data_IF_381586342314
#
_entry.id   IF_381586342314
#
_cell.length_a   1.000
_cell.length_b   1.000
_cell.length_c   1.000
_cell.angle_alpha   90.00
_cell.angle_beta   90.00
_cell.angle_gamma   90.00
#
_symmetry.space_group_name_H-M   'P 1'
#
loop_
_entity.id
_entity.type
_entity.pdbx_description
1 polymer ?
#
# COMPACT_ATOMS: atom_id res chain seq x y z
N UNK A 1 -7.46 -6.86 31.19
CA UNK A 1 -7.70 -6.79 29.49
C UNK A 1 -7.69 -8.44 29.03
N UNK A 2 -8.33 -9.03 28.06
CA UNK A 2 -9.17 -9.66 27.87
C UNK A 2 -8.15 -9.74 26.49
N UNK A 3 -7.56 -10.55 25.75
CA UNK A 3 -6.45 -11.02 24.87
C UNK A 3 -7.79 -11.15 23.67
N UNK A 4 -8.78 -11.62 23.89
CA UNK A 4 -10.22 -11.47 23.02
C UNK A 4 -11.39 -11.08 23.33
N UNK A 5 -12.20 -10.13 22.61
CA UNK A 5 -13.00 -9.13 22.51
C UNK A 5 -14.19 -10.22 21.64
N UNK A 6 -15.69 -10.18 22.22
CA UNK A 6 -16.69 -10.35 21.15
C UNK A 6 -17.02 -8.99 21.09
N UNK A 7 -17.57 -8.44 19.53
CA UNK A 7 -17.85 -7.71 19.18
C UNK A 7 -18.38 -7.54 17.74
N UNK A 8 -19.62 -6.93 17.40
CA UNK A 8 -20.47 -6.96 16.61
C UNK A 8 -19.62 -6.33 15.00
N UNK A 9 -19.54 -6.91 14.04
CA UNK A 9 -18.64 -6.47 12.84
C UNK A 9 -19.08 -4.64 12.89
N UNK A 10 -19.82 -3.95 12.57
CA UNK A 10 -20.09 -2.59 12.32
C UNK A 10 -18.89 -1.92 13.43
N UNK A 11 -18.66 -2.68 14.92
CA UNK A 11 -17.87 -2.27 15.78
C UNK A 11 -16.01 -2.39 15.35
N UNK A 12 -16.07 -3.58 14.67
CA UNK A 12 -14.88 -4.00 14.20
C UNK A 12 -14.67 -3.01 12.85
N UNK A 13 -15.66 -3.04 12.00
CA UNK A 13 -15.02 -2.05 10.86
C UNK A 13 -14.70 -0.99 11.37
N UNK A 14 -15.84 -0.30 11.94
CA UNK A 14 -16.00 1.47 11.45
C UNK A 14 -15.99 2.06 13.27
N UNK A 15 -15.45 0.79 14.13
CA UNK A 15 -14.90 1.00 15.42
C UNK A 15 -15.57 1.29 17.01
N UNK A 16 -14.66 0.58 18.32
CA UNK A 16 -15.65 0.65 19.44
C UNK A 16 -14.07 1.24 20.25
N UNK A 17 -15.27 1.34 21.26
CA UNK A 17 -14.16 2.13 22.44
C UNK A 17 -13.30 1.38 23.01
N UNK A 18 -12.21 1.30 22.89
CA UNK A 18 -11.11 0.20 23.22
C UNK A 18 -10.02 1.31 24.06
N UNK A 19 -10.05 1.13 25.48
CA UNK A 19 -9.33 1.73 26.87
C UNK A 19 -8.13 2.02 26.42
N UNK A 20 -7.22 0.99 26.00
CA UNK A 20 -5.30 1.67 24.94
C UNK A 20 -5.46 2.17 24.05
N UNK A 21 -6.18 2.31 23.21
CA UNK A 21 -6.74 3.26 22.15
C UNK A 21 -6.65 4.65 22.49
N UNK A 22 -7.99 4.44 23.35
CA UNK A 22 -8.16 6.24 23.84
C UNK A 22 -7.21 6.44 24.55
N UNK A 23 -6.34 5.88 25.51
CA UNK A 23 -5.15 6.60 25.96
C UNK A 23 -4.25 6.74 25.12
N UNK A 24 -3.65 5.97 24.41
CA UNK A 24 -2.68 5.91 23.04
C UNK A 24 -2.71 7.40 22.49
N UNK A 25 -4.26 7.48 22.24
CA UNK A 25 -4.46 8.94 21.18
C UNK A 25 -4.08 10.38 21.99
N UNK A 26 -4.31 10.12 23.44
CA UNK A 26 -4.20 11.30 24.24
C UNK A 26 -2.05 11.46 24.59
N UNK A 27 -2.00 10.76 24.98
CA UNK A 27 -0.29 10.52 24.91
C UNK A 27 0.75 10.86 23.98
N UNK A 28 0.68 9.98 22.67
CA UNK A 28 1.23 9.69 21.74
C UNK A 28 1.29 11.31 20.98
N UNK A 29 2.94 11.38 20.07
CA UNK A 29 3.05 12.42 19.54
C UNK A 29 2.60 12.45 18.04
N UNK A 30 1.48 13.71 18.00
CA UNK A 30 0.66 14.13 16.94
C UNK A 30 0.94 13.21 15.50
N UNK A 31 2.07 13.11 14.79
CA UNK A 31 2.50 12.06 13.87
C UNK A 31 2.80 10.79 14.19
N UNK A 32 2.27 10.70 15.80
CA UNK A 32 1.85 8.85 15.94
C UNK A 32 0.87 8.34 16.69
N UNK A 33 -0.15 9.61 16.58
CA UNK A 33 -1.45 9.59 17.48
C UNK A 33 -2.54 9.35 16.40
N UNK A 34 -3.07 7.85 17.75
CA UNK A 34 -3.93 6.81 16.71
C UNK A 34 -5.21 7.71 17.13
N UNK A 35 -6.26 7.34 16.37
CA UNK A 35 -7.52 7.50 16.73
C UNK A 35 -8.45 6.92 18.10
N UNK A 36 -9.17 7.85 18.39
CA UNK A 36 -9.73 7.66 20.15
C UNK A 36 -10.75 6.02 19.74
N UNK A 37 -10.90 5.74 18.84
CA UNK A 37 -11.53 4.17 18.85
C UNK A 37 -11.05 3.70 18.10
N UNK A 38 -10.81 2.10 18.25
CA UNK A 38 -10.20 1.16 17.65
C UNK A 38 -11.24 0.72 16.20
N UNK A 39 -10.48 -0.08 15.41
CA UNK A 39 -11.49 -0.08 13.79
C UNK A 39 -10.67 -0.16 12.44
N UNK A 40 -11.00 -0.97 11.51
CA UNK A 40 -10.08 -1.25 10.38
C UNK A 40 -10.37 -0.23 9.41
N UNK A 41 -11.36 0.47 9.59
CA UNK A 41 -11.62 1.85 8.14
C UNK A 41 -12.53 2.91 9.12
N UNK A 42 -12.07 3.24 10.17
CA UNK A 42 -12.13 4.73 11.07
C UNK A 42 -12.06 5.80 10.13
N UNK A 43 -13.05 6.47 10.21
CA UNK A 43 -13.37 7.64 9.30
C UNK A 43 -13.52 7.48 7.62
N UNK A 44 -13.07 6.58 7.49
CA UNK A 44 -13.46 6.26 5.89
C UNK A 44 -15.25 6.49 5.39
N UNK A 45 -15.97 6.21 6.07
CA UNK A 45 -17.38 6.75 5.77
C UNK A 45 -17.56 8.12 5.59
N UNK A 46 -17.84 8.44 4.51
CA UNK A 46 -18.35 9.84 4.13
C UNK A 46 -17.55 11.29 3.94
N UNK A 47 -15.85 10.65 4.53
CA UNK A 47 -15.26 11.67 4.51
C UNK A 47 -13.65 11.70 3.23
N UNK A 48 -14.01 12.97 2.97
CA UNK A 48 -12.29 13.19 2.09
C UNK A 48 -10.77 12.72 3.15
N UNK A 49 -10.59 11.87 2.84
CA UNK A 49 -9.10 11.31 3.45
C UNK A 49 -8.21 12.80 3.00
N UNK A 50 -7.89 13.14 4.51
CA UNK A 50 -7.15 14.88 4.09
C UNK A 50 -5.52 14.45 3.70
N UNK A 51 -5.36 13.62 2.52
CA UNK A 51 -4.18 13.14 1.91
C UNK A 51 -4.42 13.53 0.51
N UNK A 52 -3.12 14.45 -0.03
CA UNK A 52 -3.53 15.38 -1.43
C UNK A 52 -2.40 14.46 -2.15
N UNK A 53 -3.19 14.11 -3.48
CA UNK A 53 -2.04 13.17 -4.31
C UNK A 53 -2.37 14.43 -5.56
N UNK A 54 -0.90 14.30 -6.13
CA UNK A 54 -0.58 15.39 -6.80
C UNK A 54 -0.17 14.51 -8.10
N UNK A 55 -1.34 14.05 -9.27
CA UNK A 55 -0.56 13.35 -10.68
C UNK A 55 -0.34 13.76 -12.06
N UNK A 56 0.47 13.43 -12.71
CA UNK A 56 0.54 13.45 -14.17
C UNK A 56 -0.31 13.78 -14.68
N UNK A 57 -0.89 15.34 -15.60
CA UNK A 57 -2.29 14.82 -16.13
C UNK A 57 -1.59 14.18 -17.72
N UNK A 58 -0.66 13.94 -18.03
CA UNK A 58 -0.26 14.13 -19.08
C UNK A 58 0.22 14.81 -20.50
N UNK A 59 -0.13 16.22 -20.02
CA UNK A 59 0.26 17.54 -20.70
C UNK A 59 1.31 17.72 -21.73
N UNK A 60 2.32 17.37 -20.59
CA UNK A 60 3.60 17.40 -21.15
C UNK A 60 4.32 16.04 -21.82
N UNK A 61 3.39 14.67 -22.22
CA UNK A 61 3.69 13.90 -21.92
C UNK A 61 3.07 12.43 -21.57
N UNK A 62 2.64 11.49 -22.92
CA UNK A 62 1.46 10.54 -22.09
C UNK A 62 2.88 9.35 -21.47
N UNK A 63 4.10 9.64 -21.17
CA UNK A 63 4.95 8.32 -20.28
C UNK A 63 4.85 8.12 -19.33
N UNK A 64 4.26 9.44 -18.44
CA UNK A 64 4.08 9.95 -16.92
C UNK A 64 2.75 9.64 -16.61
N UNK A 65 1.85 9.68 -17.45
CA UNK A 65 0.09 10.14 -17.62
C UNK A 65 -0.10 8.90 -15.88
N UNK A 66 -0.79 9.44 -15.08
CA UNK A 66 -2.14 8.59 -14.08
C UNK A 66 -0.35 8.55 -12.94
N UNK A 67 1.00 8.57 -13.23
CA UNK A 67 1.35 8.41 -12.44
C UNK A 67 1.50 9.50 -10.98
N UNK A 68 1.99 9.28 -9.62
CA UNK A 68 1.93 9.83 -8.77
C UNK A 68 2.95 10.93 -9.01
N UNK A 69 3.26 12.15 -8.68
CA UNK A 69 3.72 12.89 -8.82
C UNK A 69 4.39 13.90 -7.11
N UNK A 70 3.18 13.48 -6.48
CA UNK A 70 3.42 14.05 -5.14
C UNK A 70 2.36 13.58 -4.20
N UNK A 71 2.51 13.14 -3.08
CA UNK A 71 1.67 12.75 -1.88
C UNK A 71 1.76 13.55 -0.68
N UNK A 72 0.91 13.93 -0.58
CA UNK A 72 0.65 15.58 0.56
C UNK A 72 2.39 16.63 0.52
N UNK A 73 2.44 16.97 -1.10
CA UNK A 73 3.61 17.36 -0.94
C UNK A 73 5.33 17.23 -1.27
N UNK A 74 4.69 16.11 -0.35
CA UNK A 74 6.15 15.22 -0.46
C UNK A 74 6.36 14.66 -1.75
N UNK A 75 7.76 14.43 -2.98
CA UNK A 75 7.91 13.06 -4.14
C UNK A 75 8.76 11.82 -3.43
N UNK A 76 8.11 11.33 -2.12
CA UNK A 76 8.58 9.89 -1.63
C UNK A 76 7.72 9.83 -0.53
N UNK A 77 7.29 8.65 -0.14
CA UNK A 77 6.77 7.40 0.33
C UNK A 77 7.42 8.02 1.85
N UNK A 78 6.77 8.68 3.12
CA UNK A 78 7.52 9.13 4.14
C UNK A 78 7.58 7.62 5.48
N UNK A 79 7.10 6.64 5.14
CA UNK A 79 7.33 5.45 5.65
C UNK A 79 8.55 4.83 5.64
N UNK A 80 9.39 4.84 4.60
CA UNK A 80 10.21 3.92 4.46
C UNK A 80 11.40 5.19 4.30
N UNK A 81 12.85 4.69 4.59
CA UNK A 81 14.02 5.17 5.29
C UNK A 81 14.72 5.56 3.62
N UNK A 82 14.55 4.35 2.76
CA UNK A 82 15.58 4.87 1.54
C UNK A 82 15.03 4.22 0.18
N UNK A 83 15.74 4.34 -0.91
CA UNK A 83 15.15 4.16 -2.16
C UNK A 83 15.68 2.26 -1.53
N UNK A 84 14.91 1.39 -2.64
CA UNK A 84 13.69 1.68 -3.59
C UNK A 84 12.76 1.59 -3.21
N UNK A 85 12.69 1.11 -1.55
CA UNK A 85 11.48 1.33 -0.75
C UNK A 85 10.60 2.90 -0.61
N UNK A 86 11.48 4.01 -0.49
CA UNK A 86 10.47 4.86 0.08
C UNK A 86 10.42 5.67 -1.71
N UNK A 87 10.23 4.97 -3.37
CA UNK A 87 9.21 5.66 -4.14
C UNK A 87 8.29 5.87 -4.24
N UNK A 88 8.06 6.56 -4.89
CA UNK A 88 6.82 7.04 -5.06
C UNK A 88 6.15 6.85 -6.20
N UNK A 89 6.87 6.55 -7.53
CA UNK A 89 6.42 6.58 -8.82
C UNK A 89 5.87 5.34 -9.05
N UNK A 90 4.22 5.09 -8.85
CA UNK A 90 3.61 4.51 -8.93
C UNK A 90 1.87 5.20 -9.66
N UNK A 91 1.13 4.29 -10.50
CA UNK A 91 -0.05 4.70 -10.32
C UNK A 91 -1.90 4.92 -8.95
N UNK A 92 -2.31 5.35 -9.03
CA UNK A 92 -2.87 5.25 -7.70
C UNK A 92 -3.83 4.02 -7.94
N UNK A 93 -3.77 3.42 -9.38
CA UNK A 93 -4.45 1.78 -9.61
C UNK A 93 -5.71 2.43 -10.89
N UNK A 94 -6.34 3.36 -11.56
CA UNK A 94 -6.94 3.63 -12.25
C UNK A 94 -6.46 4.04 -13.53
N UNK A 95 -5.37 4.43 -13.30
CA UNK A 95 -4.57 5.12 -14.75
C UNK A 95 -3.40 4.67 -14.56
N UNK A 96 -3.04 3.95 -16.36
CA UNK A 96 -1.15 4.02 -16.44
C UNK A 96 -1.03 4.69 -17.76
N UNK A 97 0.14 4.79 -17.77
CA UNK A 97 0.81 5.17 -18.82
C UNK A 97 0.61 3.77 -19.74
N UNK A 98 0.85 4.19 -20.89
CA UNK A 98 0.20 2.94 -22.35
C UNK A 98 1.72 2.50 -22.32
N UNK A 99 1.48 1.26 -22.13
CA UNK A 99 2.57 0.23 -22.63
C UNK A 99 3.39 0.58 -23.75
N UNK A 100 2.37 0.95 -24.58
CA UNK A 100 2.76 1.02 -26.16
C UNK A 100 3.62 2.13 -26.14
N UNK A 101 4.30 3.22 -25.50
CA UNK A 101 4.73 4.06 -25.50
C UNK A 101 6.48 3.64 -23.85
N UNK A 102 6.01 3.18 -22.67
CA UNK A 102 6.70 3.12 -21.96
C UNK A 102 7.72 1.75 -21.99
N UNK A 103 7.37 0.63 -23.01
CA UNK A 103 7.93 -0.69 -23.41
C UNK A 103 7.89 -1.37 -21.90
N UNK A 104 7.90 -0.26 -20.67
CA UNK A 104 7.87 -1.33 -19.33
C UNK A 104 6.55 -2.49 -19.00
N UNK A 105 7.15 -4.17 -18.73
CA UNK A 105 6.38 -4.77 -18.54
C UNK A 105 5.75 -5.13 -16.81
N UNK A 106 6.45 -4.00 -15.86
CA UNK A 106 6.49 -3.72 -14.51
C UNK A 106 5.57 -2.20 -14.23
N UNK A 107 4.20 -2.42 -13.79
CA UNK A 107 3.77 -0.99 -13.16
C UNK A 107 3.60 -1.00 -12.15
N UNK A 108 3.56 0.20 -11.38
CA UNK A 108 3.23 0.02 -10.24
C UNK A 108 1.91 0.71 -9.44
N UNK A 109 1.84 -0.06 -8.24
CA UNK A 109 0.51 0.87 -8.12
C UNK A 109 0.75 1.25 -6.20
N UNK A 110 0.17 2.73 -5.98
CA UNK A 110 0.26 2.57 -4.88
C UNK A 110 -1.22 2.93 -4.21
N UNK A 111 -1.70 2.40 -3.07
CA UNK A 111 -2.82 2.52 -2.55
C UNK A 111 -1.89 3.04 -1.11
N UNK A 112 -3.13 3.94 0.12
CA UNK A 112 -2.57 4.33 1.07
C UNK A 112 -2.89 3.31 2.26
N UNK A 113 -3.72 2.00 2.08
CA UNK A 113 -3.85 0.97 2.73
C UNK A 113 -2.22 0.06 2.64
N UNK A 114 -1.95 -0.19 1.30
CA UNK A 114 -0.68 -1.10 1.06
C UNK A 114 0.52 -0.19 1.40
N UNK A 115 0.62 0.55 1.89
CA UNK A 115 1.71 1.34 2.42
C UNK A 115 3.16 1.37 1.63
N UNK A 116 3.17 1.23 0.37
CA UNK A 116 4.12 0.72 -0.50
C UNK A 116 3.86 0.48 -1.62
N UNK A 117 4.81 1.17 -2.49
CA UNK A 117 4.25 0.63 -3.93
C UNK A 117 4.24 -0.25 -4.36
N UNK A 118 3.30 -1.07 -4.79
CA UNK A 118 3.06 -2.73 -5.65
C UNK A 118 3.58 -2.53 -6.80
N UNK A 119 4.15 -3.37 -7.54
CA UNK A 119 4.51 -4.01 -8.28
C UNK A 119 3.76 -4.66 -9.32
N UNK A 120 2.76 -4.44 -10.37
CA UNK A 120 2.17 -5.37 -11.04
C UNK A 120 2.98 -5.62 -12.43
N UNK A 121 2.97 -7.18 -12.36
CA UNK A 121 3.53 -7.83 -14.04
C UNK A 121 3.06 -8.17 -15.00
N UNK A 122 2.97 -7.29 -16.07
CA UNK A 122 2.28 -8.01 -17.20
C UNK A 122 2.42 -9.49 -17.30
N UNK A 123 1.50 -10.21 -17.41
CA UNK A 123 1.28 -11.83 -17.92
C UNK A 123 1.22 -12.21 -19.47
N UNK A 124 -0.34 -11.58 -20.04
CA UNK A 124 -0.69 -12.00 -21.66
C UNK A 124 -2.05 -10.99 -21.96
N UNK A 125 -2.24 -11.09 -23.12
CA UNK A 125 -3.09 -10.18 -23.84
C UNK A 125 -4.44 -11.28 -23.36
N UNK A 126 -5.71 -10.69 -23.08
CA UNK A 126 -6.99 -11.16 -23.01
C UNK A 126 -7.98 -9.99 -23.70
N UNK A 127 -8.63 -10.62 -24.43
CA UNK A 127 -9.94 -9.77 -25.00
C UNK A 127 -11.27 -9.98 -23.75
N UNK A 128 -11.64 -8.53 -23.68
CA UNK A 128 -12.72 -8.88 -22.79
C UNK A 128 -13.64 -7.53 -23.44
N UNK A 129 -14.83 -7.56 -23.53
CA UNK A 129 -15.64 -7.01 -24.07
C UNK A 129 -15.96 -6.32 -25.98
N UNK A 130 -15.09 -7.31 -26.04
CA UNK A 130 -14.04 -6.88 -27.82
C UNK A 130 -12.91 -5.98 -27.59
N UNK A 131 -12.79 -5.71 -26.32
CA UNK A 131 -11.13 -5.10 -26.49
C UNK A 131 -10.01 -5.69 -25.82
N UNK A 132 -9.09 -5.30 -26.64
CA UNK A 132 -7.42 -6.32 -25.94
C UNK A 132 -6.68 -5.38 -24.94
N UNK A 133 -6.94 -6.05 -23.94
CA UNK A 133 -6.15 -5.91 -22.83
C UNK A 133 -5.02 -6.32 -22.52
N UNK A 134 -4.17 -5.84 -21.60
CA UNK A 134 -3.14 -6.45 -20.65
C UNK A 134 -3.45 -7.41 -19.72
N UNK A 135 -3.26 -8.27 -19.32
CA UNK A 135 -3.59 -8.29 -18.06
C UNK A 135 -2.28 -8.64 -17.15
N UNK A 136 -2.48 -7.66 -15.98
CA UNK A 136 -1.40 -7.81 -14.93
C UNK A 136 -1.82 -8.69 -13.48
N UNK A 137 -0.86 -9.02 -12.60
CA UNK A 137 -0.54 -9.45 -11.84
C UNK A 137 0.26 -9.05 -10.68
N UNK A 138 0.02 -9.42 -9.64
CA UNK A 138 1.17 -8.52 -8.15
C UNK A 138 3.27 -9.66 -8.98
N UNK A 139 4.20 -9.06 -8.87
CA UNK A 139 5.41 -9.32 -9.34
C UNK A 139 5.43 -10.64 -8.48
N UNK A 140 5.99 -11.93 -8.85
CA UNK A 140 6.35 -12.85 -7.79
C UNK A 140 7.38 -12.76 -7.29
N UNK A 141 8.53 -11.58 -6.94
CA UNK A 141 8.74 -10.76 -5.88
C UNK A 141 8.42 -10.08 -5.16
N UNK A 142 6.89 -9.66 -5.54
CA UNK A 142 6.69 -8.66 -4.41
C UNK A 142 6.82 -8.69 -2.94
N UNK A 143 6.55 -9.69 -2.43
CA UNK A 143 6.78 -10.04 -1.08
C UNK A 143 7.42 -10.96 -0.49
N UNK A 144 8.82 -11.08 -1.11
CA UNK A 144 9.85 -12.09 -0.86
C UNK A 144 11.40 -11.24 -0.56
N UNK A 145 11.66 -11.10 0.88
CA UNK A 145 12.53 -10.67 1.66
C UNK A 145 13.45 -11.57 1.52
N UNK A 146 13.79 -12.83 1.22
CA UNK A 146 15.20 -13.67 1.11
C UNK A 146 16.24 -13.30 0.30
N UNK A 147 17.48 -13.58 -0.09
CA UNK A 147 18.64 -12.89 -0.70
C UNK A 147 18.69 -12.89 -1.94
N UNK A 148 17.23 -13.32 -2.20
CA UNK A 148 17.14 -13.42 -4.00
C UNK A 148 16.95 -12.38 -4.30
N UNK A 149 16.00 -11.58 -3.28
CA UNK A 149 15.50 -10.31 -3.74
C UNK A 149 15.53 -8.82 -2.43
N UNK A 150 17.36 -8.46 -3.11
CA UNK A 150 17.33 -7.44 -2.22
C UNK A 150 16.78 -6.14 -2.05
N UNK A 151 16.05 -5.59 -2.80
CA UNK A 151 15.37 -4.67 -2.87
C UNK A 151 14.07 -4.47 -2.01
N UNK A 152 13.78 -5.80 -1.46
CA UNK A 152 12.80 -5.80 -0.55
C UNK A 152 13.33 -5.32 0.99
N UNK A 153 14.28 -5.53 1.16
CA UNK A 153 15.24 -5.59 2.64
C UNK A 153 14.74 -4.15 3.54
N UNK A 154 14.65 -2.89 2.60
CA UNK A 154 14.13 -2.06 3.15
C UNK A 154 12.92 -1.53 3.99
N UNK A 155 12.06 -2.50 3.61
CA UNK A 155 10.32 -2.98 4.13
C UNK A 155 10.54 -3.55 5.50
N UNK A 156 11.83 -3.82 6.01
CA UNK A 156 11.93 -4.34 7.22
C UNK A 156 13.19 -3.31 8.04
N UNK A 157 12.77 -2.23 8.60
CA UNK A 157 13.76 -1.97 9.23
C UNK A 157 14.04 -1.88 10.37
N UNK A 158 15.11 -1.96 10.91
CA UNK A 158 15.23 -2.16 12.30
C UNK A 158 15.31 -3.64 12.79
N UNK A 159 14.50 -4.86 12.28
CA UNK A 159 14.82 -6.05 12.36
C UNK A 159 15.52 -6.77 11.89
N UNK A 160 16.32 -7.72 12.94
CA UNK A 160 17.27 -8.59 12.89
C UNK A 160 16.70 -9.82 11.85
N UNK A 161 15.50 -10.16 11.81
CA UNK A 161 14.56 -10.70 10.87
C UNK A 161 13.43 -10.21 10.30
N UNK A 162 13.23 -10.35 9.70
CA UNK A 162 11.96 -9.77 8.26
C UNK A 162 11.02 -10.88 8.47
N UNK A 163 10.33 -10.09 8.05
CA UNK A 163 8.75 -11.44 7.95
C UNK A 163 8.73 -12.30 6.86
N UNK A 164 8.53 -13.95 6.92
CA UNK A 164 8.33 -14.70 5.92
C UNK A 164 7.91 -14.37 4.96
N UNK A 165 8.15 -14.68 3.89
CA UNK A 165 7.84 -14.52 1.88
C UNK A 165 6.27 -14.52 2.25
N UNK A 166 5.73 -13.16 1.58
CA UNK A 166 3.83 -13.28 1.48
C UNK A 166 3.53 -12.14 2.57
N UNK A 167 4.07 -12.25 3.64
CA UNK A 167 4.05 -11.20 4.93
C UNK A 167 4.27 -9.69 4.69
N UNK A 168 3.89 -8.94 4.71
CA UNK A 168 4.31 -7.52 4.63
C UNK A 168 3.82 -6.77 6.13
N UNK A 169 4.44 -6.56 6.58
CA UNK A 169 4.39 -5.11 7.89
C UNK A 169 4.10 -4.32 7.11
N UNK A 170 2.96 -3.58 7.79
CA UNK A 170 2.47 -2.66 7.67
C UNK A 170 2.58 -1.29 8.67
N UNK A 171 2.76 -1.59 10.16
CA UNK A 171 2.88 -0.70 11.35
C UNK A 171 3.63 0.57 11.11
N UNK A 172 4.50 0.97 10.48
CA UNK A 172 4.85 1.86 9.89
C UNK A 172 4.19 3.48 9.56
N UNK A 173 2.80 2.68 8.24
CA UNK A 173 1.69 3.83 8.52
C UNK A 173 0.47 3.50 9.02
N UNK A 174 0.26 2.87 9.84
CA UNK A 174 -0.68 2.40 10.71
C UNK A 174 -0.53 2.59 12.13
N UNK A 175 0.12 4.08 12.50
CA UNK A 175 0.32 4.65 14.03
C UNK A 175 1.43 3.71 14.89
N UNK A 176 2.36 2.76 14.26
CA UNK A 176 2.71 1.75 15.05
C UNK A 176 2.60 0.13 15.31
N UNK A 177 0.97 0.39 15.08
CA UNK A 177 0.06 -0.75 15.35
C UNK A 177 0.58 -1.99 14.66
N UNK A 178 0.50 -3.04 15.39
CA UNK A 178 1.21 -4.35 15.03
C UNK A 178 0.02 -4.93 13.59
N UNK A 179 0.30 -4.56 12.42
CA UNK A 179 -0.36 -4.80 11.22
C UNK A 179 0.13 -5.64 10.19
N UNK A 180 0.03 -6.87 9.83
CA UNK A 180 0.38 -7.63 8.94
C UNK A 180 -0.40 -8.02 7.96
N UNK A 181 -0.04 -7.54 6.76
CA UNK A 181 -0.68 -7.84 5.59
C UNK A 181 -0.09 -9.29 5.01
N UNK A 182 -1.37 -10.47 4.85
CA UNK A 182 -0.62 -12.14 4.15
C UNK A 182 -1.30 -11.82 2.90
N UNK A 183 -0.42 -12.39 1.49
CA UNK A 183 -0.92 -12.36 0.25
C UNK A 183 -1.11 -13.83 0.77
N UNK A 184 -2.14 -14.14 -0.03
CA UNK A 184 -2.17 -15.54 -0.78
C UNK A 184 -1.59 -15.65 -2.26
N UNK A 185 -0.44 -15.82 -2.79
CA UNK A 185 0.19 -16.03 -4.06
C UNK A 185 -0.35 -17.00 -4.49
N UNK A 186 -1.94 -16.89 -5.06
CA UNK A 186 -2.51 -17.46 -6.36
C UNK A 186 -1.33 -18.00 -6.97
N UNK A 187 -0.87 -19.08 -7.18
CA UNK A 187 0.17 -19.57 -8.63
C UNK A 187 -1.25 -19.45 -9.57
N UNK A 188 -0.49 -18.18 -10.50
CA UNK A 188 -1.57 -17.92 -11.90
C UNK A 188 -1.43 -19.81 -12.56
N UNK A 189 -2.70 -20.02 -12.70
CA UNK A 189 -2.62 -21.64 -12.68
C UNK A 189 -2.45 -21.12 -14.68
N UNK A 190 -1.18 -22.21 -15.13
CA UNK A 190 -0.89 -21.89 -16.47
C UNK A 190 -2.01 -22.40 -17.41
#
# INVERSE_FOLDING_TARGET
>A
MSVFNTLTPDELMFGYEEKLTKIASTIYPREKRPPSKMGLLIGRNSSLLNDVETIYTGEKGMENFGLLDKLNGLDHLPYWNSLPCNNIRASEGSLFPPRDLTKEDVVHVFDKDLCRTWPLRYRWNEVKDGITVGRYTPDDNAFTYSDRNSNNKCFCPGRQKCPPDGLQDISPCQFDAYVVHAFELEKASE
#
